data_IF_767271535853
#
_entry.id   IF_767271535853
#
_cell.length_a   1.000
_cell.length_b   1.000
_cell.length_c   1.000
_cell.angle_alpha   90.00
_cell.angle_beta   90.00
_cell.angle_gamma   90.00
#
_symmetry.space_group_name_H-M   'P 1'
#
loop_
_entity.id
_entity.type
_entity.pdbx_description
1 polymer ?
#
# COMPACT_ATOMS: atom_id res chain seq x y z
N UNK A 1 -9.16 7.58 5.93
CA UNK A 1 -8.88 7.44 5.05
C UNK A 1 -7.85 8.65 3.74
N UNK A 2 -8.28 9.97 3.78
CA UNK A 2 -7.63 10.88 3.02
C UNK A 2 -6.25 10.94 3.10
N UNK A 3 -5.92 10.98 4.79
CA UNK A 3 -3.74 10.74 4.66
C UNK A 3 -3.15 10.15 4.20
N UNK A 4 -4.24 8.59 4.02
CA UNK A 4 -3.57 7.61 3.04
C UNK A 4 -3.48 7.78 1.43
N UNK A 5 -4.56 8.42 1.57
CA UNK A 5 -5.00 8.36 -0.14
C UNK A 5 -3.59 9.58 -0.79
N UNK A 6 -3.81 11.20 0.37
CA UNK A 6 -2.86 12.19 0.27
C UNK A 6 -1.44 11.84 -0.35
N UNK A 7 -1.26 10.66 0.72
CA UNK A 7 0.42 10.08 1.03
C UNK A 7 0.50 9.00 -0.34
N UNK A 8 0.02 8.25 -0.75
CA UNK A 8 0.39 7.49 -1.68
C UNK A 8 0.31 8.07 -3.45
N UNK A 9 -1.01 9.17 -3.27
CA UNK A 9 -1.38 9.68 -4.95
C UNK A 9 -0.22 9.99 -5.67
N UNK A 10 0.83 10.93 -5.12
CA UNK A 10 2.00 11.72 -5.35
C UNK A 10 2.73 10.42 -6.07
N UNK A 11 3.19 8.94 -5.43
CA UNK A 11 3.91 7.71 -6.33
C UNK A 11 3.05 7.13 -7.45
N UNK A 12 1.65 7.02 -7.32
CA UNK A 12 0.79 6.27 -7.98
C UNK A 12 0.72 6.97 -9.52
N UNK A 13 0.67 8.71 -9.29
CA UNK A 13 0.58 8.82 -10.58
C UNK A 13 1.89 9.06 -11.49
N UNK A 14 2.93 8.96 -10.56
CA UNK A 14 4.40 8.81 -11.05
C UNK A 14 4.93 7.46 -11.47
N UNK A 15 4.21 6.27 -11.34
CA UNK A 15 4.29 4.78 -11.93
C UNK A 15 4.30 4.75 -13.20
N UNK A 16 5.06 4.25 -13.88
CA UNK A 16 5.10 3.66 -15.71
C UNK A 16 4.00 3.18 -15.58
N UNK A 17 3.63 2.62 -17.07
CA UNK A 17 2.68 1.52 -16.85
C UNK A 17 2.52 0.20 -16.30
N UNK A 18 3.66 -0.67 -16.62
CA UNK A 18 4.04 -1.68 -16.34
C UNK A 18 4.54 -2.04 -14.63
N UNK A 19 4.68 -0.72 -14.42
CA UNK A 19 4.84 -0.66 -12.10
C UNK A 19 3.48 -0.72 -12.20
N UNK A 20 2.54 -0.02 -12.65
CA UNK A 20 1.16 0.08 -12.51
C UNK A 20 0.32 -1.23 -12.46
N UNK A 21 0.65 -2.03 -13.69
CA UNK A 21 -0.02 -3.62 -13.60
C UNK A 21 0.47 -4.52 -12.65
N UNK A 22 1.62 -4.41 -12.02
CA UNK A 22 2.49 -5.08 -11.29
C UNK A 22 1.76 -4.82 -9.43
N UNK A 23 1.56 -3.63 -9.63
CA UNK A 23 0.56 -2.77 -8.03
C UNK A 23 -0.25 -3.47 -8.23
N UNK A 24 -1.30 -3.68 -9.49
CA UNK A 24 -2.68 -4.27 -9.38
C UNK A 24 -2.82 -5.66 -9.08
N UNK A 25 -2.17 -6.46 -9.27
CA UNK A 25 -1.89 -7.63 -9.46
C UNK A 25 -1.73 -7.95 -7.64
N UNK A 26 -0.45 -7.35 -7.19
CA UNK A 26 -0.25 -7.39 -5.29
C UNK A 26 -1.54 -6.90 -4.91
N UNK A 27 -1.95 -5.83 -5.03
CA UNK A 27 -3.26 -5.58 -4.50
C UNK A 27 -4.55 -6.37 -4.30
N UNK A 28 -4.94 -7.79 -6.00
CA UNK A 28 -5.70 -8.67 -6.12
C UNK A 28 -4.79 -9.30 -5.08
N UNK A 29 -3.92 -10.01 -5.24
CA UNK A 29 -3.32 -10.75 -4.04
C UNK A 29 -3.63 -10.68 -2.77
N UNK A 30 -3.15 -9.19 -1.90
CA UNK A 30 -3.32 -9.49 -1.22
C UNK A 30 -4.76 -8.97 -0.19
N UNK A 31 -5.80 -8.71 -1.37
CA UNK A 31 -6.98 -8.31 -0.65
C UNK A 31 -8.40 -9.55 -1.01
N UNK A 32 -7.76 -9.62 -2.22
CA UNK A 32 -8.88 -10.35 -3.11
C UNK A 32 -9.45 -9.79 -4.03
N UNK A 33 -9.56 -8.40 -3.92
CA UNK A 33 -10.52 -7.46 -4.72
C UNK A 33 -9.33 -6.91 -5.88
N UNK A 34 -10.43 -7.00 -7.16
CA UNK A 34 -9.88 -5.96 -8.29
C UNK A 34 -9.58 -4.68 -8.01
N UNK A 35 -8.19 -4.16 -8.73
CA UNK A 35 -8.10 -2.86 -8.59
C UNK A 35 -9.01 -1.74 -9.17
N UNK A 36 -10.70 -2.60 -9.84
CA UNK A 36 -11.71 -2.12 -9.88
C UNK A 36 -12.38 -0.84 -8.64
N UNK A 37 -11.70 -2.08 -7.73
CA UNK A 37 -12.80 -1.77 -6.04
C UNK A 37 -11.54 -0.63 -5.43
N UNK A 38 -10.03 -0.49 -5.56
CA UNK A 38 -9.68 0.52 -4.77
C UNK A 38 -9.85 1.82 -6.13
N UNK A 39 -10.08 1.99 -7.45
CA UNK A 39 -10.42 3.06 -7.98
C UNK A 39 -11.03 3.61 -7.59
N UNK A 40 -12.73 2.82 -7.48
CA UNK A 40 -14.14 3.16 -6.84
C UNK A 40 -13.43 3.83 -5.56
N UNK A 41 -13.15 3.21 -4.53
CA UNK A 41 -12.52 3.93 -2.93
C UNK A 41 -11.89 5.32 -3.48
N UNK A 42 -10.90 5.09 -4.31
CA UNK A 42 -10.09 6.71 -4.33
C UNK A 42 -10.70 7.23 -5.24
N UNK A 43 -12.22 7.61 -5.43
CA UNK A 43 -12.90 8.44 -6.23
C UNK A 43 -13.24 10.24 -5.40
N UNK A 44 -12.75 10.13 -3.87
CA UNK A 44 -12.84 10.77 -3.48
C UNK A 44 -11.61 12.16 -3.50
N UNK A 45 -11.62 13.23 -4.48
CA UNK A 45 -10.81 14.20 -4.35
C UNK A 45 -9.44 13.81 -5.15
N UNK A 46 -9.94 13.29 -6.73
CA UNK A 46 -8.83 13.23 -7.61
C UNK A 46 -8.89 13.84 -8.28
N UNK A 47 -7.92 14.75 -9.40
CA UNK A 47 -7.64 15.75 -9.88
C UNK A 47 -7.81 14.78 -11.61
N UNK A 48 -8.55 15.66 -12.68
CA UNK A 48 -8.97 14.81 -13.74
C UNK A 48 -7.37 14.63 -14.80
N UNK A 49 -6.16 14.81 -14.39
CA UNK A 49 -4.81 14.22 -14.49
C UNK A 49 -4.31 12.62 -13.72
N UNK A 50 -5.13 12.80 -13.24
CA UNK A 50 -4.69 11.49 -12.35
C UNK A 50 -5.84 10.28 -12.75
N UNK A 51 -6.93 10.47 -13.01
CA UNK A 51 -7.87 9.50 -14.36
C UNK A 51 -7.67 9.65 -15.62
N UNK A 52 -6.89 10.25 -16.24
CA UNK A 52 -5.97 9.90 -17.61
C UNK A 52 -5.05 9.22 -17.05
N UNK A 53 -4.28 9.34 -16.29
CA UNK A 53 -2.71 9.08 -16.15
C UNK A 53 -3.62 7.30 -15.65
N UNK A 54 -4.45 6.85 -14.44
CA UNK A 54 -5.10 5.80 -14.43
C UNK A 54 -6.28 5.08 -15.82
N UNK A 55 -6.54 5.95 -16.24
CA UNK A 55 -7.31 5.63 -17.81
C UNK A 55 -5.58 4.54 -18.90
N UNK A 56 -5.01 5.61 -18.80
CA UNK A 56 -3.72 5.02 -19.30
C UNK A 56 -2.80 3.43 -18.53
N UNK A 57 -2.88 3.81 -17.39
CA UNK A 57 -2.52 2.30 -16.36
C UNK A 57 -3.40 1.41 -16.56
N UNK A 58 -4.53 1.51 -16.09
CA UNK A 58 -5.57 0.34 -15.87
C UNK A 58 -6.48 -0.15 -17.12
N UNK A 59 -6.29 0.41 -18.53
CA UNK A 59 -7.47 0.62 -19.59
C UNK A 59 -7.97 -1.26 -20.01
N UNK A 60 -7.25 -1.95 -20.48
CA UNK A 60 -7.57 -3.28 -20.03
C UNK A 60 -7.60 -4.27 -19.04
N UNK A 61 -7.15 -3.84 -18.33
CA UNK A 61 -6.39 -4.50 -17.06
C UNK A 61 -7.07 -4.16 -15.51
N UNK A 62 -8.26 -3.21 -16.01
CA UNK A 62 -9.32 -2.99 -14.42
C UNK A 62 -9.64 -4.22 -13.92
N UNK A 63 -9.73 -5.43 -14.71
CA UNK A 63 -10.53 -7.16 -14.17
C UNK A 63 -9.46 -7.90 -14.54
N UNK A 64 -7.95 -7.59 -14.76
CA UNK A 64 -6.71 -8.14 -14.16
C UNK A 64 -6.60 -9.12 -13.12
N UNK A 65 -7.13 -10.68 -13.19
CA UNK A 65 -6.41 -11.12 -11.87
C UNK A 65 -5.09 -11.52 -11.43
N UNK A 66 -4.40 -11.42 -10.21
CA UNK A 66 -3.32 -12.26 -9.87
C UNK A 66 -4.20 -13.50 -9.73
N UNK A 67 -2.67 -14.25 -10.72
CA UNK A 67 -2.77 -15.70 -10.99
C UNK A 67 -1.46 -16.22 -10.24
N UNK A 68 -0.91 -17.10 -9.51
CA UNK A 68 0.03 -17.39 -8.87
C UNK A 68 0.53 -18.59 -10.14
N UNK A 69 0.31 -18.71 -11.15
CA UNK A 69 0.69 -19.76 -12.35
C UNK A 69 1.14 -18.66 -13.30
N UNK A 70 0.55 -17.69 -13.84
CA UNK A 70 0.67 -16.95 -14.81
C UNK A 70 1.72 -15.51 -14.12
N UNK A 71 1.95 -15.34 -13.13
CA UNK A 71 2.51 -14.31 -12.67
C UNK A 71 3.24 -14.82 -11.33
N UNK A 72 3.98 -16.46 -11.77
CA UNK A 72 4.81 -16.58 -10.78
C UNK A 72 6.10 -16.09 -10.27
N UNK A 73 6.69 -15.10 -11.49
CA UNK A 73 7.54 -14.20 -10.94
C UNK A 73 7.75 -13.26 -9.81
N UNK A 74 6.34 -12.38 -9.69
CA UNK A 74 5.50 -12.14 -9.08
C UNK A 74 5.27 -12.59 -7.33
N UNK A 75 5.02 -14.04 -7.61
CA UNK A 75 4.99 -14.58 -6.35
C UNK A 75 6.42 -14.72 -5.56
N UNK A 76 7.02 -15.31 -6.41
CA UNK A 76 8.33 -16.34 -6.09
C UNK A 76 9.11 -14.73 -5.22
N UNK A 77 9.22 -13.44 -5.54
CA UNK A 77 9.71 -12.51 -5.42
C UNK A 77 9.02 -12.21 -4.17
N UNK A 78 7.84 -12.24 -4.18
CA UNK A 78 6.96 -11.74 -2.91
C UNK A 78 7.22 -12.65 -1.36
N UNK A 79 7.95 -13.95 -2.13
CA UNK A 79 7.78 -15.02 -1.24
C UNK A 79 9.32 -15.21 -0.40
N UNK A 80 10.75 -14.45 -1.56
CA UNK A 80 11.60 -14.17 -1.37
C UNK A 80 11.89 -13.47 -0.26
N UNK A 81 11.34 -11.35 -0.55
CA UNK A 81 10.99 -10.76 0.40
C UNK A 81 10.26 -11.20 1.91
N UNK A 82 9.27 -11.53 2.09
CA UNK A 82 8.74 -12.64 3.22
C UNK A 82 9.21 -13.75 4.38
N UNK A 83 10.13 -14.12 3.16
CA UNK A 83 11.23 -15.65 3.61
C UNK A 83 12.55 -14.73 4.29
N UNK A 84 12.71 -13.13 3.96
CA UNK A 84 13.83 -12.51 4.30
C UNK A 84 14.75 -12.64 3.58
N UNK A 85 14.84 -13.46 2.43
CA UNK A 85 16.24 -13.55 1.36
C UNK A 85 16.27 -12.35 0.42
N UNK A 86 15.36 -11.53 0.18
CA UNK A 86 15.17 -10.13 -0.61
C UNK A 86 14.83 -9.40 0.55
N UNK A 87 16.46 -8.63 1.26
CA UNK A 87 16.12 -7.37 1.93
C UNK A 87 15.70 -6.16 1.33
N UNK A 88 14.30 -5.88 2.11
CA UNK A 88 13.95 -4.75 1.11
C UNK A 88 14.09 -3.00 2.08
N UNK A 89 14.25 -2.10 1.66
CA UNK A 89 13.92 -0.58 2.44
C UNK A 89 12.49 -1.05 3.04
N UNK A 90 12.80 -0.31 4.44
CA UNK A 90 11.27 -0.08 4.63
C UNK A 90 10.87 1.62 4.68
N UNK A 91 9.72 1.63 3.85
CA UNK A 91 8.83 2.66 3.23
C UNK A 91 8.60 3.86 4.44
N UNK A 92 9.40 4.55 4.82
CA UNK A 92 9.05 5.90 6.09
C UNK A 92 7.55 6.39 5.23
N UNK A 93 6.93 7.25 5.95
CA UNK A 93 5.79 7.66 5.57
C UNK A 93 6.69 9.34 4.70
N UNK A 94 6.02 9.47 3.25
CA UNK A 94 6.49 10.47 2.58
C UNK A 94 5.84 11.80 3.01
N UNK A 95 4.55 12.18 3.65
CA UNK A 95 4.00 13.59 3.81
C UNK A 95 4.00 13.82 5.12
N UNK A 96 4.48 14.80 5.04
CA UNK A 96 4.17 15.35 6.70
C UNK A 96 3.33 15.34 7.73
N UNK A 97 2.14 14.84 7.10
CA UNK A 97 0.59 14.91 7.83
C UNK A 97 0.77 12.73 8.20
N UNK A 98 1.44 12.30 7.18
CA UNK A 98 1.74 10.76 7.50
C UNK A 98 2.55 10.99 8.61
N UNK A 99 3.56 11.52 8.60
CA UNK A 99 4.40 11.55 9.85
C UNK A 99 4.06 12.16 10.96
N UNK A 100 3.28 13.12 11.05
CA UNK A 100 3.18 13.64 11.88
C UNK A 100 1.98 12.27 13.03
N UNK A 101 1.04 11.52 12.12
CA UNK A 101 0.08 10.82 12.35
C UNK A 101 0.84 9.74 13.32
N UNK A 102 1.77 9.54 12.41
CA UNK A 102 2.72 7.92 12.98
C UNK A 102 3.45 8.57 13.88
N UNK A 103 3.85 9.50 14.16
CA UNK A 103 4.53 10.13 15.28
C UNK A 103 3.49 9.77 16.59
N UNK A 104 2.34 10.35 17.02
CA UNK A 104 0.91 10.76 17.38
C UNK A 104 1.13 9.03 17.73
N UNK A 105 0.87 7.56 16.77
CA UNK A 105 0.90 6.61 17.29
C UNK A 105 1.73 5.95 18.18
N UNK A 106 3.32 5.87 17.57
CA UNK A 106 4.27 5.28 18.05
C UNK A 106 4.30 6.01 19.58
N UNK A 107 3.93 7.18 20.03
CA UNK A 107 3.06 7.87 21.44
C UNK A 107 3.09 7.49 22.18
N UNK A 108 1.17 6.64 21.54
CA UNK A 108 0.04 6.20 22.12
C UNK A 108 0.66 4.60 22.58
N UNK A 109 1.28 3.68 21.35
CA UNK A 109 1.95 2.95 21.81
C UNK A 109 2.54 2.09 22.91
N UNK A 110 4.01 3.59 23.10
CA UNK A 110 4.61 4.26 23.62
C UNK A 110 3.98 3.81 25.83
N UNK A 111 3.49 4.73 25.28
CA UNK A 111 2.82 4.42 26.62
C UNK A 111 1.61 3.55 26.69
N UNK A 112 0.98 3.39 26.20
CA UNK A 112 0.02 1.87 26.32
C UNK A 112 0.98 0.79 26.83
N UNK A 113 2.51 0.38 26.03
CA UNK A 113 3.06 -0.77 26.99
C UNK A 113 3.74 -0.56 27.99
N UNK A 114 4.24 0.89 28.31
CA UNK A 114 4.77 1.36 29.71
C UNK A 114 3.59 0.56 30.92
N UNK A 115 2.45 1.43 30.67
CA UNK A 115 1.56 0.78 31.01
C UNK A 115 0.95 -0.37 31.46
N UNK A 116 1.32 -1.27 30.53
CA UNK A 116 1.42 -2.75 30.27
C UNK A 116 2.07 -3.07 31.23
N UNK A 117 3.14 -3.06 30.82
CA UNK A 117 4.50 -4.06 31.96
C UNK A 117 4.52 -3.22 33.48
N UNK A 118 3.85 -2.15 33.32
CA UNK A 118 4.06 -1.62 34.79
C UNK A 118 2.76 -2.28 35.91
N UNK A 119 1.54 -2.90 35.22
CA UNK A 119 0.64 -3.57 35.66
C UNK A 119 1.35 -5.10 35.93
N UNK A 120 2.08 -5.95 34.75
CA UNK A 120 2.82 -7.28 35.04
C UNK A 120 3.62 -7.21 35.67
N UNK A 121 4.64 -6.14 35.97
CA UNK A 121 5.70 -6.29 37.59
C UNK A 121 5.02 -6.15 38.58
N UNK A 122 3.54 -5.73 38.85
CA UNK A 122 3.23 -5.76 40.30
C UNK A 122 2.10 -6.32 40.65
N UNK A 123 2.28 -7.71 40.20
CA UNK A 123 1.48 -8.90 40.20
C UNK A 123 2.91 -9.84 40.69
#
# INVERSE_FOLDING_TARGET
EEVLKNEFKGEIMKMTVSQGKVLVKLIDRETGQTSYELIKELRSGFTAFMWNSLALLFGNNLKARYDPIEDYEIETIVQLIENGDIVVAVRDASTAKARAELKKKKKKDRKKNKKAERKANKV
#
